data_IF_815429897379
#
_entry.id   IF_815429897379
#
_cell.length_a   1.000
_cell.length_b   1.000
_cell.length_c   1.000
_cell.angle_alpha   90.00
_cell.angle_beta   90.00
_cell.angle_gamma   90.00
#
_symmetry.space_group_name_H-M   'P 1'
#
loop_
_entity.id
_entity.type
_entity.pdbx_description
1 polymer ?
#
# COMPACT_ATOMS: atom_id res chain seq x y z
N UNK A 1 -14.04 19.45 1.76
CA UNK A 1 -13.62 19.56 2.96
C UNK A 1 -12.04 19.60 2.86
N UNK A 2 -11.01 20.90 3.18
CA UNK A 2 -10.18 21.50 3.12
C UNK A 2 -8.91 20.17 2.99
N UNK A 3 -7.77 19.70 2.06
CA UNK A 3 -6.97 19.13 2.51
C UNK A 3 -6.21 19.31 3.72
N UNK A 4 -6.21 20.70 4.42
CA UNK A 4 -5.48 21.15 5.36
C UNK A 4 -6.52 20.51 6.43
N UNK A 5 -7.54 20.65 6.60
CA UNK A 5 -8.74 20.11 7.57
C UNK A 5 -8.82 18.58 7.91
N UNK A 6 -8.48 17.82 6.75
CA UNK A 6 -8.39 16.52 6.82
C UNK A 6 -7.09 15.88 7.14
N UNK A 7 -6.25 16.25 6.80
CA UNK A 7 -5.09 15.79 7.12
C UNK A 7 -4.69 15.76 8.55
N UNK A 8 -5.57 17.43 9.15
CA UNK A 8 -5.34 17.80 10.58
C UNK A 8 -5.89 16.54 11.74
N UNK A 9 -7.39 16.31 10.69
CA UNK A 9 -8.36 15.73 11.99
C UNK A 9 -8.17 14.61 11.62
N UNK A 10 -7.92 13.92 10.62
CA UNK A 10 -7.76 12.44 10.47
C UNK A 10 -7.14 11.62 11.20
N UNK A 11 -7.55 10.67 12.06
CA UNK A 11 -6.83 9.64 12.94
C UNK A 11 -7.38 8.30 12.20
N UNK A 12 -6.11 7.11 11.95
CA UNK A 12 -6.62 6.27 12.04
C UNK A 12 -7.08 5.05 12.99
N UNK A 13 -8.19 4.37 12.67
CA UNK A 13 -9.04 3.54 13.74
C UNK A 13 -7.88 1.73 13.60
N UNK A 14 -8.06 1.25 14.53
CA UNK A 14 -7.56 -0.10 14.88
C UNK A 14 -8.78 -0.65 14.60
N UNK A 15 -9.11 -1.80 13.59
CA UNK A 15 -9.68 -2.59 13.19
C UNK A 15 -10.16 -3.64 13.82
N UNK A 16 -11.05 -4.27 13.86
CA UNK A 16 -11.62 -5.56 14.39
C UNK A 16 -11.46 -6.60 13.18
N UNK A 17 -10.04 -7.07 12.88
CA UNK A 17 -9.97 -7.62 11.76
C UNK A 17 -9.86 -9.74 12.06
N UNK A 18 -10.90 -10.27 11.99
CA UNK A 18 -10.59 -11.54 11.89
C UNK A 18 -9.99 -12.15 11.16
N UNK A 19 -9.33 -13.26 12.43
CA UNK A 19 -8.34 -14.41 11.90
C UNK A 19 -7.10 -13.76 11.34
N UNK A 20 -7.03 -12.38 12.09
CA UNK A 20 -5.59 -11.70 11.65
C UNK A 20 -4.46 -12.62 12.32
N UNK A 21 -4.42 -13.63 13.18
CA UNK A 21 -3.38 -14.14 13.64
C UNK A 21 -2.87 -15.41 12.69
N UNK A 22 -3.34 -15.75 11.68
CA UNK A 22 -3.13 -16.43 10.47
C UNK A 22 -1.73 -15.65 9.83
N UNK A 23 -1.57 -14.84 9.81
CA UNK A 23 -0.34 -14.09 9.32
C UNK A 23 0.86 -13.98 10.13
N UNK A 24 0.43 -14.09 11.25
CA UNK A 24 2.38 -14.51 12.18
C UNK A 24 2.89 -15.68 11.74
N UNK A 25 2.74 -16.52 11.53
CA UNK A 25 3.55 -17.75 11.06
C UNK A 25 4.18 -17.76 9.71
N UNK A 26 3.36 -17.00 8.43
CA UNK A 26 4.18 -16.41 7.16
C UNK A 26 5.35 -15.39 7.53
N UNK A 27 4.86 -14.39 8.75
CA UNK A 27 5.46 -13.19 9.05
C UNK A 27 7.08 -13.65 9.29
N UNK A 28 6.93 -14.77 10.56
CA UNK A 28 8.25 -14.90 10.93
C UNK A 28 9.31 -15.53 10.15
N UNK A 29 8.70 -16.22 9.08
CA UNK A 29 9.54 -17.26 7.80
C UNK A 29 10.09 -16.19 6.94
N UNK A 30 9.72 -14.68 6.76
CA UNK A 30 10.04 -14.06 5.45
C UNK A 30 10.82 -12.61 6.09
N UNK A 31 10.22 -12.50 7.20
CA UNK A 31 10.21 -11.18 7.79
C UNK A 31 9.72 -10.02 6.63
N UNK A 32 8.93 -10.16 5.84
CA UNK A 32 8.42 -9.16 4.91
C UNK A 32 7.08 -9.70 4.37
N UNK A 33 6.03 -8.89 4.28
CA UNK A 33 4.76 -9.14 3.49
C UNK A 33 4.40 -8.22 2.70
N UNK A 34 3.71 -8.81 1.60
CA UNK A 34 3.25 -8.06 0.79
C UNK A 34 1.56 -7.74 0.49
N UNK A 35 1.35 -6.59 0.82
CA UNK A 35 0.27 -6.40 0.37
C UNK A 35 -0.25 -5.21 -0.61
N UNK A 36 -1.31 -6.00 -1.40
CA UNK A 36 -2.00 -5.43 -2.68
C UNK A 36 -3.26 -4.57 -2.22
N UNK A 37 -3.29 -3.36 -2.14
CA UNK A 37 -4.19 -2.88 -2.25
C UNK A 37 -4.87 -1.81 -3.68
N UNK A 38 -6.28 -1.02 -3.35
CA UNK A 38 -6.92 -0.57 -4.46
C UNK A 38 -6.69 1.17 -4.16
N UNK A 39 -6.09 1.82 -5.01
CA UNK A 39 -5.53 2.87 -4.23
C UNK A 39 -7.17 4.33 -4.74
N UNK A 40 -7.09 4.96 -3.91
CA UNK A 40 -8.19 6.14 -3.43
C UNK A 40 -9.34 5.45 -2.26
N UNK A 41 -9.01 4.67 -1.56
CA UNK A 41 -9.96 3.94 -0.66
C UNK A 41 -9.59 4.29 0.47
N UNK A 42 -10.23 4.88 1.49
CA UNK A 42 -9.89 4.95 3.20
C UNK A 42 -9.26 4.65 3.56
N UNK A 43 -10.24 3.16 3.77
CA UNK A 43 -9.74 1.83 4.28
C UNK A 43 -8.62 1.36 4.31
N UNK A 44 -7.63 2.17 3.31
CA UNK A 44 -6.46 1.34 3.13
C UNK A 44 -5.48 1.75 4.58
N UNK A 45 -5.69 3.41 4.81
CA UNK A 45 -4.95 3.73 6.04
C UNK A 45 -5.76 3.13 7.05
N UNK A 46 -6.82 2.80 7.95
CA UNK A 46 -7.00 2.53 9.13
C UNK A 46 -6.40 0.44 8.77
N UNK A 47 -6.95 -0.24 7.67
CA UNK A 47 -5.91 -1.17 7.46
C UNK A 47 -4.90 -1.19 8.02
N UNK A 48 -3.80 -0.43 7.30
CA UNK A 48 -2.63 -0.36 6.86
C UNK A 48 -1.93 -0.07 8.97
N UNK A 49 -2.65 0.64 9.55
CA UNK A 49 -2.60 0.93 10.68
C UNK A 49 -2.52 -0.01 12.04
N UNK A 50 -3.92 -0.59 11.49
CA UNK A 50 -4.12 -2.19 12.29
C UNK A 50 -2.96 -3.32 11.91
N UNK A 51 -2.49 -3.41 10.72
CA UNK A 51 -1.73 -4.42 10.49
C UNK A 51 -0.09 -4.03 10.86
N UNK A 52 0.00 -2.52 10.73
CA UNK A 52 1.31 -2.17 11.63
C UNK A 52 2.03 -2.23 13.18
N UNK A 53 0.32 -2.14 13.36
CA UNK A 53 0.69 -2.05 15.00
C UNK A 53 0.40 -4.02 15.92
N UNK A 54 -0.46 -4.41 14.85
CA UNK A 54 -1.18 -6.05 15.07
C UNK A 54 0.36 -6.95 14.91
N UNK A 55 0.65 -7.07 14.02
CA UNK A 55 1.85 -7.52 13.79
C UNK A 55 3.22 -7.36 14.10
N UNK A 56 3.22 -6.42 14.68
CA UNK A 56 4.47 -5.72 15.00
C UNK A 56 5.42 -5.76 13.95
N UNK A 57 4.65 -4.56 12.90
CA UNK A 57 5.97 -4.30 11.79
C UNK A 57 6.71 -2.79 12.19
N UNK A 58 7.86 -3.07 12.10
CA UNK A 58 8.58 -1.61 12.27
C UNK A 58 9.15 -1.33 11.36
N UNK A 59 8.64 -1.30 9.76
CA UNK A 59 9.07 -1.10 8.25
C UNK A 59 8.04 -0.74 7.90
N UNK A 60 7.97 0.09 7.18
CA UNK A 60 7.09 0.15 5.66
C UNK A 60 7.90 -0.02 4.48
N UNK A 61 7.65 -0.61 3.62
CA UNK A 61 7.93 -0.50 2.15
C UNK A 61 7.19 0.19 1.25
N UNK A 62 6.87 1.13 0.50
CA UNK A 62 6.18 2.22 -0.18
C UNK A 62 6.52 1.93 -1.29
N UNK A 63 5.42 2.03 -2.30
CA UNK A 63 5.44 2.18 -3.69
C UNK A 63 5.20 3.81 -4.19
N UNK A 64 6.24 4.52 -3.80
CA UNK A 64 6.43 5.70 -3.84
C UNK A 64 7.36 6.31 -3.97
N UNK A 65 7.73 7.59 -4.17
CA UNK A 65 9.01 8.05 -4.40
C UNK A 65 9.76 8.75 -3.03
N UNK A 66 10.97 8.46 -2.87
CA UNK A 66 11.77 9.07 -1.70
C UNK A 66 11.33 11.01 -2.01
N UNK A 67 10.76 11.33 -2.82
CA UNK A 67 10.79 13.41 -2.79
C UNK A 67 9.65 13.08 -1.54
N UNK A 68 8.83 12.13 -1.13
CA UNK A 68 7.92 12.94 -0.34
C UNK A 68 8.08 12.77 1.01
N UNK A 69 9.12 12.53 1.25
CA UNK A 69 9.62 12.24 2.69
C UNK A 69 9.72 13.13 3.61
N UNK A 70 9.89 14.00 2.96
CA UNK A 70 10.20 15.61 3.28
C UNK A 70 8.82 16.31 4.07
N UNK A 71 7.78 15.82 3.35
CA UNK A 71 5.98 16.13 3.31
C UNK A 71 5.71 15.20 4.61
N UNK A 72 5.92 13.93 4.77
CA UNK A 72 5.65 12.77 5.78
C UNK A 72 6.37 13.27 7.12
N UNK A 73 7.76 14.02 7.00
CA UNK A 73 8.04 14.36 8.29
C UNK A 73 7.98 15.61 8.74
N UNK A 74 7.27 16.89 7.48
CA UNK A 74 6.61 17.93 8.08
C UNK A 74 5.11 17.84 8.79
N UNK A 75 4.71 16.35 8.27
CA UNK A 75 3.40 15.83 9.18
C UNK A 75 3.47 15.24 10.68
N UNK A 76 4.36 14.50 10.53
CA UNK A 76 4.88 13.81 11.45
C UNK A 76 5.42 15.16 12.64
N UNK A 77 5.58 16.00 12.06
CA UNK A 77 6.18 17.63 13.19
C UNK A 77 4.68 17.99 13.32
N UNK A 78 3.61 17.78 12.73
CA UNK A 78 2.49 19.08 13.09
C UNK A 78 2.45 20.04 12.31
N UNK A 79 3.25 20.19 11.46
CA UNK A 79 3.22 21.74 10.11
C UNK A 79 2.72 21.64 8.98
N UNK A 80 2.03 20.76 8.54
CA UNK A 80 1.19 20.04 7.36
C UNK A 80 1.53 21.03 6.34
N UNK A 81 3.11 21.37 6.09
CA UNK A 81 3.71 21.78 4.58
C UNK A 81 3.50 21.74 3.24
N UNK A 82 2.21 22.05 2.79
CA UNK A 82 2.30 21.14 1.32
C UNK A 82 3.12 21.67 -0.10
N UNK A 83 3.57 22.77 0.27
CA UNK A 83 4.74 22.88 -0.64
C UNK A 83 5.65 22.01 -0.73
N UNK A 84 5.92 21.19 0.15
CA UNK A 84 7.03 19.99 0.04
C UNK A 84 6.02 18.96 -0.85
N UNK A 85 5.29 18.82 -1.60
CA UNK A 85 4.69 17.76 -2.35
C UNK A 85 3.89 18.11 -3.58
N UNK A 86 3.95 17.25 -4.26
CA UNK A 86 2.86 17.39 -5.51
C UNK A 86 1.14 17.18 -4.81
N UNK A 87 0.24 17.89 -4.87
CA UNK A 87 -0.82 17.30 -4.12
C UNK A 87 -1.60 15.98 -5.47
N UNK A 88 -1.36 16.17 -6.56
CA UNK A 88 -1.56 15.33 -7.02
C UNK A 88 -1.45 13.70 -7.13
N UNK A 89 -0.18 13.98 -6.39
CA UNK A 89 -0.05 12.10 -5.76
C UNK A 89 -1.13 11.38 -4.41
N UNK A 90 -2.09 12.42 -4.38
CA UNK A 90 -2.86 11.66 -3.36
C UNK A 90 -4.00 11.35 -4.21
N UNK A 91 -4.03 11.66 -5.38
CA UNK A 91 -5.56 10.95 -6.46
C UNK A 91 -4.85 10.18 -7.04
N UNK A 92 -3.72 9.59 -7.11
CA UNK A 92 -3.42 8.81 -8.36
C UNK A 92 -2.54 7.28 -7.68
N UNK A 93 -2.12 7.36 -6.67
CA UNK A 93 -0.80 6.96 -6.05
C UNK A 93 -1.58 6.13 -3.93
N UNK A 94 -0.81 4.89 -3.66
CA UNK A 94 -0.87 4.41 -1.92
C UNK A 94 -0.70 5.51 -1.24
N UNK A 95 -0.70 6.48 -1.65
CA UNK A 95 -0.12 7.42 -0.34
C UNK A 95 -1.54 8.70 -0.25
N UNK A 96 -2.49 8.44 -0.30
CA UNK A 96 -3.63 9.52 0.43
C UNK A 96 -3.66 10.36 1.46
N UNK A 97 -3.93 11.61 1.83
CA UNK A 97 -3.74 12.09 3.00
C UNK A 97 -4.37 11.42 4.30
N UNK A 98 -4.94 10.73 4.16
CA UNK A 98 -5.65 9.72 5.52
C UNK A 98 -3.91 8.53 5.41
N UNK A 99 -3.64 7.83 4.49
CA UNK A 99 -2.25 7.38 4.18
C UNK A 99 -0.94 8.08 5.00
N UNK A 100 -1.39 9.11 4.79
CA UNK A 100 0.31 9.94 4.92
C UNK A 100 0.16 10.31 6.16
N UNK A 101 -0.79 10.76 7.31
CA UNK A 101 -1.26 10.62 8.13
C UNK A 101 -1.19 9.70 8.82
N UNK A 102 -1.72 8.34 8.55
CA UNK A 102 -1.42 7.17 9.39
C UNK A 102 -0.17 6.98 9.55
N UNK A 103 0.79 7.11 8.60
CA UNK A 103 2.42 6.82 8.20
C UNK A 103 2.92 7.67 9.35
N UNK A 104 2.77 8.61 9.70
CA UNK A 104 3.30 10.42 10.41
C UNK A 104 2.89 9.78 11.88
N UNK A 105 1.70 9.22 11.64
CA UNK A 105 1.22 9.30 13.13
C UNK A 105 2.03 7.32 14.15
N UNK A 106 2.22 6.91 13.19
CA UNK A 106 2.82 5.33 13.67
C UNK A 106 4.65 5.72 13.74
N UNK A 107 5.30 6.74 13.06
CA UNK A 107 6.34 7.46 13.07
C UNK A 107 6.67 7.78 14.60
N UNK A 108 5.61 9.01 15.48
CA UNK A 108 5.37 9.64 16.01
C UNK A 108 5.22 8.71 17.12
N UNK A 109 4.64 7.53 17.22
CA UNK A 109 4.12 6.30 18.14
C UNK A 109 5.86 5.57 18.50
N UNK A 110 6.46 5.86 17.35
CA UNK A 110 7.82 4.98 17.53
C UNK A 110 7.58 3.59 17.45
N UNK A 111 6.09 3.43 16.71
CA UNK A 111 6.09 1.87 15.89
C UNK A 111 6.50 1.35 14.73
N UNK A 112 6.53 2.27 13.34
CA UNK A 112 7.37 2.48 12.53
C UNK A 112 9.08 3.06 12.87
N UNK A 113 10.08 2.29 12.86
CA UNK A 113 11.43 2.53 12.89
C UNK A 113 12.10 3.24 11.25
N UNK A 114 11.76 2.28 10.57
CA UNK A 114 12.01 3.22 9.01
C UNK A 114 10.85 3.21 7.93
N UNK A 115 11.24 3.98 7.16
CA UNK A 115 10.39 3.85 5.76
C UNK A 115 11.25 3.65 4.56
N UNK A 116 10.78 2.61 3.53
CA UNK A 116 11.87 2.30 2.29
C UNK A 116 10.97 2.85 1.31
N UNK A 117 11.45 3.83 0.55
CA UNK A 117 10.63 4.02 -0.91
C UNK A 117 10.92 2.61 -1.71
N UNK A 118 10.10 2.20 -2.24
CA UNK A 118 10.48 1.22 -3.24
C UNK A 118 9.92 1.57 -5.08
N UNK A 119 9.24 2.39 -5.27
CA UNK A 119 9.30 3.41 -6.52
C UNK A 119 9.78 4.81 -6.81
N UNK A 120 10.45 5.11 -7.75
CA UNK A 120 10.78 6.08 -8.16
C UNK A 120 10.42 6.91 -9.42
N UNK A 121 9.42 5.70 -10.01
CA UNK A 121 8.61 6.29 -11.35
C UNK A 121 8.46 7.71 -11.74
N UNK A 122 7.40 8.30 -10.55
CA UNK A 122 7.03 9.60 -10.29
C UNK A 122 8.10 10.68 -10.30
N UNK A 123 9.72 10.18 -10.26
CA UNK A 123 10.68 11.68 -9.92
C UNK A 123 10.70 12.07 -10.69
N UNK A 124 11.10 11.66 -11.89
CA UNK A 124 11.27 12.40 -13.32
C UNK A 124 10.02 12.51 -14.03
N UNK A 125 9.06 13.44 -14.14
CA UNK A 125 8.34 13.63 -14.95
C UNK A 125 8.35 15.08 -15.61
N UNK A 126 9.11 15.69 -15.63
CA UNK A 126 10.40 16.77 -16.11
C UNK A 126 9.93 15.88 -18.03
N UNK A 127 10.27 17.36 -18.69
CA UNK A 127 9.80 16.93 -20.26
C UNK A 127 10.75 15.80 -20.63
N UNK A 128 11.79 16.01 -20.12
CA UNK A 128 13.26 14.82 -20.93
C UNK A 128 13.82 13.90 -19.49
N UNK A 129 12.55 13.29 -18.83
CA UNK A 129 12.68 11.89 -18.10
C UNK A 129 12.32 10.57 -19.06
N UNK A 130 13.53 9.46 -18.84
CA UNK A 130 13.55 8.34 -19.29
C UNK A 130 12.29 7.99 -18.53
N UNK A 131 11.00 7.87 -19.31
CA UNK A 131 9.66 7.24 -18.54
C UNK A 131 10.19 5.60 -19.18
N UNK A 132 10.63 4.53 -18.00
CA UNK A 132 11.17 3.28 -18.12
C UNK A 132 9.85 2.59 -19.42
N UNK A 133 10.62 2.41 -20.32
CA UNK A 133 9.86 2.25 -22.00
C UNK A 133 8.67 1.40 -21.78
N UNK A 134 9.21 0.41 -20.69
CA UNK A 134 8.08 -0.89 -20.67
C UNK A 134 7.18 -0.71 -19.52
N UNK A 135 6.44 -1.22 -19.17
CA UNK A 135 5.34 -1.35 -17.92
C UNK A 135 6.37 -2.32 -17.12
N UNK A 136 6.83 -3.29 -18.10
CA UNK A 136 7.64 -4.46 -17.35
C UNK A 136 9.06 -4.42 -16.29
N UNK A 137 9.83 -3.24 -16.72
CA UNK A 137 10.67 -2.58 -16.27
C UNK A 137 10.55 -1.91 -14.94
N UNK A 138 9.42 -1.04 -15.42
CA UNK A 138 8.94 -1.15 -13.73
C UNK A 138 8.50 -1.89 -12.86
N UNK A 139 8.09 -2.94 -12.97
CA UNK A 139 8.00 -4.28 -12.33
C UNK A 139 8.98 -4.80 -11.74
N UNK A 140 9.66 -4.92 -12.72
CA UNK A 140 11.91 -5.62 -12.52
C UNK A 140 12.03 -4.55 -11.30
N UNK A 141 11.82 -3.27 -11.43
CA UNK A 141 12.67 -1.97 -10.53
C UNK A 141 12.41 -2.50 -9.21
N UNK A 142 10.92 -2.32 -8.77
CA UNK A 142 9.99 -2.76 -7.84
C UNK A 142 10.63 -3.89 -7.17
N UNK A 143 10.86 -5.13 -7.85
CA UNK A 143 10.96 -6.40 -7.40
C UNK A 143 12.22 -5.86 -6.91
N UNK A 144 13.48 -5.85 -8.00
CA UNK A 144 14.41 -5.24 -7.26
C UNK A 144 15.14 -4.47 -6.12
N UNK A 145 14.21 -3.46 -5.99
CA UNK A 145 14.02 -2.20 -4.88
C UNK A 145 13.70 -3.22 -3.58
N UNK A 146 12.51 -4.22 -3.60
CA UNK A 146 12.12 -4.71 -2.49
C UNK A 146 13.09 -5.79 -2.56
N UNK A 147 14.05 -6.58 -3.24
CA UNK A 147 15.03 -7.64 -2.94
C UNK A 147 15.93 -6.85 -2.05
N UNK A 148 16.47 -5.58 -2.27
CA UNK A 148 17.64 -4.86 -1.78
C UNK A 148 17.14 -4.05 -0.68
N UNK A 149 16.07 -4.67 -0.08
CA UNK A 149 15.99 -4.38 1.44
C UNK A 149 16.19 -5.56 2.34
N UNK A 150 17.32 -5.00 2.64
CA UNK A 150 18.07 -6.00 3.81
C UNK A 150 18.39 -5.63 5.29
N UNK A 151 17.39 -6.44 6.23
CA UNK A 151 17.51 -5.88 7.72
C UNK A 151 16.27 -6.93 8.19
N UNK A 152 16.48 -7.55 9.60
CA UNK A 152 16.08 -8.19 10.33
C UNK A 152 14.58 -7.62 10.38
N UNK A 153 14.14 -6.51 10.75
CA UNK A 153 12.89 -5.87 10.55
C UNK A 153 11.99 -6.28 9.93
N UNK A 154 10.81 -6.66 10.72
CA UNK A 154 9.70 -6.63 10.34
C UNK A 154 8.90 -6.21 9.42
N UNK A 155 8.46 -5.98 7.94
CA UNK A 155 8.64 -5.37 6.58
C UNK A 155 7.02 -5.47 6.30
N UNK A 156 6.00 -4.72 6.44
CA UNK A 156 5.07 -4.71 4.99
C UNK A 156 5.33 -3.91 3.95
N UNK A 157 5.36 -4.61 2.88
CA UNK A 157 5.27 -4.07 1.75
C UNK A 157 4.37 -3.56 0.98
N UNK A 158 3.53 -2.04 0.71
CA UNK A 158 2.86 -1.37 0.02
C UNK A 158 2.84 -1.03 -1.17
N UNK A 159 1.66 -1.93 -1.91
CA UNK A 159 1.90 -1.58 -3.42
C UNK A 159 0.29 -1.65 -4.14
N UNK A 160 -0.03 -1.08 -5.45
CA UNK A 160 -1.43 -1.45 -6.11
C UNK A 160 -1.10 -3.14 -6.22
N UNK A 161 -2.42 -2.93 -6.48
CA UNK A 161 -2.77 -4.40 -7.14
C UNK A 161 -2.30 -5.19 -8.39
N UNK A 162 -1.86 -4.37 -9.08
CA UNK A 162 -1.31 -4.65 -10.55
C UNK A 162 0.07 -5.35 -10.47
N UNK A 163 0.99 -4.42 -9.15
CA UNK A 163 2.16 -5.09 -8.44
C UNK A 163 2.55 -6.52 -8.08
N UNK A 164 1.21 -6.55 -7.39
CA UNK A 164 1.09 -7.68 -6.57
C UNK A 164 0.92 -8.68 -7.11
N UNK A 165 0.42 -9.27 -8.48
CA UNK A 165 -0.17 -10.23 -9.10
C UNK A 165 0.78 -11.50 -8.79
N UNK A 166 0.27 -12.63 -8.35
CA UNK A 166 1.24 -14.02 -7.50
C UNK A 166 1.79 -15.03 -8.73
N UNK A 167 1.16 -14.41 -9.95
CA UNK A 167 1.34 -15.42 -11.17
C UNK A 167 1.03 -14.52 -12.35
N UNK A 168 1.68 -14.64 -13.57
CA UNK A 168 1.96 -14.35 -14.68
C UNK A 168 0.03 -13.85 -15.27
N UNK A 169 -0.04 -12.49 -15.33
CA UNK A 169 -1.20 -12.34 -16.12
C UNK A 169 -0.92 -11.84 -17.80
N UNK A 170 -2.47 -12.08 -18.37
CA UNK A 170 -2.05 -11.74 -19.98
C UNK A 170 -3.53 -11.16 -19.89
N UNK A 171 -3.29 -9.76 -20.43
CA UNK A 171 -4.21 -8.92 -20.74
C UNK A 171 -3.98 -8.23 -22.02
N UNK A 172 -4.88 -7.82 -22.76
CA UNK A 172 -5.01 -7.78 -24.12
C UNK A 172 -3.94 -8.17 -25.28
N UNK A 173 -3.26 -8.92 -24.81
CA UNK A 173 -2.24 -9.80 -25.10
C UNK A 173 -0.99 -9.59 -25.04
N UNK A 174 -0.75 -8.62 -23.94
CA UNK A 174 0.48 -8.19 -23.06
C UNK A 174 0.81 -9.19 -22.18
N UNK A 175 1.73 -9.54 -21.79
CA UNK A 175 2.56 -10.46 -20.69
C UNK A 175 2.29 -9.75 -19.64
N UNK A 176 1.99 -9.78 -18.76
CA UNK A 176 1.95 -9.02 -17.39
C UNK A 176 2.25 -9.90 -16.16
N UNK A 177 3.99 -9.85 -15.95
CA UNK A 177 4.76 -10.76 -14.70
C UNK A 177 4.85 -9.05 -13.90
N UNK A 178 4.43 -9.82 -12.20
CA UNK A 178 4.30 -8.38 -11.84
C UNK A 178 5.76 -7.83 -10.74
N UNK A 179 5.82 -7.50 -10.07
CA UNK A 179 6.66 -7.67 -8.87
C UNK A 179 6.69 -8.12 -7.62
N UNK A 180 5.76 -8.48 -7.45
CA UNK A 180 5.20 -9.76 -6.26
C UNK A 180 5.77 -11.09 -7.11
N UNK A 181 5.50 -11.54 -8.54
CA UNK A 181 6.04 -12.45 -9.29
C UNK A 181 7.47 -12.87 -9.08
N UNK A 182 7.98 -11.14 -9.44
CA UNK A 182 9.52 -11.69 -9.82
C UNK A 182 10.22 -11.98 -8.48
N UNK A 183 9.53 -11.24 -7.36
CA UNK A 183 10.23 -11.04 -6.07
C UNK A 183 10.24 -12.84 -5.86
N UNK A 184 9.28 -13.21 -5.87
CA UNK A 184 8.53 -15.07 -5.54
C UNK A 184 9.66 -15.99 -5.94
N UNK A 185 10.47 -15.51 -7.37
CA UNK A 185 11.48 -16.56 -7.92
C UNK A 185 12.80 -16.40 -7.13
N UNK A 186 12.81 -15.55 -6.37
CA UNK A 186 13.84 -15.44 -5.82
C UNK A 186 13.93 -15.84 -4.46
N UNK A 187 12.66 -15.55 -3.65
CA UNK A 187 11.99 -15.65 -2.61
C UNK A 187 10.61 -15.93 -2.63
N UNK A 188 10.29 -16.90 -2.56
CA UNK A 188 9.21 -18.25 -2.79
C UNK A 188 8.70 -18.19 -1.51
N UNK A 189 8.71 -18.13 -0.41
CA UNK A 189 7.90 -17.95 0.67
C UNK A 189 7.12 -16.77 1.42
N UNK A 190 7.50 -15.38 0.60
CA UNK A 190 7.04 -14.24 0.66
C UNK A 190 5.26 -14.46 0.71
N UNK A 191 5.05 -13.73 1.68
CA UNK A 191 3.58 -13.83 2.37
C UNK A 191 2.87 -12.34 1.47
N UNK A 192 1.89 -12.75 1.13
CA UNK A 192 1.02 -11.85 0.30
C UNK A 192 -0.79 -11.63 1.01
N UNK A 193 -0.87 -10.44 0.82
CA UNK A 193 -2.03 -10.22 1.13
C UNK A 193 -3.32 -9.71 0.07
N UNK A 194 -4.03 -9.89 -0.62
CA UNK A 194 -4.66 -9.53 -1.44
C UNK A 194 -5.92 -8.93 -0.72
N UNK A 195 -5.98 -6.97 -0.95
CA UNK A 195 -7.23 -6.98 -0.32
C UNK A 195 -8.36 -6.93 -1.43
N UNK A 196 -9.85 -7.52 -0.85
CA UNK A 196 -11.05 -7.31 -1.85
C UNK A 196 -11.59 -6.95 -0.95
N UNK A 197 -12.80 -5.60 -1.69
CA UNK A 197 -13.91 -4.77 -1.08
C UNK A 197 -15.09 -5.99 -1.59
N UNK A 198 -16.17 -5.56 -0.38
CA UNK A 198 -17.27 -6.02 -0.86
C UNK A 198 -18.35 -5.11 -2.02
N UNK A 199 -17.97 -4.07 -1.56
CA UNK A 199 -18.58 -3.11 -2.54
C UNK A 199 -18.49 -1.39 -1.96
N UNK A 200 -18.84 -0.31 -2.69
CA UNK A 200 -18.61 0.86 -2.49
C UNK A 200 -18.14 1.50 -3.30
N UNK A 201 -16.93 2.76 -3.13
CA UNK A 201 -16.63 3.78 -4.20
C UNK A 201 -15.11 3.89 -4.25
N UNK A 202 -14.75 3.61 -4.53
CA UNK A 202 -13.47 4.87 -4.77
C UNK A 202 -12.86 6.06 -6.06
N UNK A 203 -12.08 6.35 -5.47
CA UNK A 203 -11.53 7.76 -6.17
C UNK A 203 -9.92 7.40 -6.42
N UNK A 204 -9.91 7.35 -7.68
CA UNK A 204 -8.47 6.98 -8.90
C UNK A 204 -8.15 7.80 -9.80
N UNK A 205 -7.27 8.61 -10.13
CA UNK A 205 -6.26 9.44 -11.11
C UNK A 205 -8.21 10.08 -11.66
N UNK A 206 -8.50 11.20 -10.70
CA UNK A 206 -9.84 11.72 -11.28
C UNK A 206 -10.88 11.47 -11.37
N UNK A 207 -11.34 10.03 -11.36
CA UNK A 207 -12.72 9.15 -11.30
C UNK A 207 -12.96 8.58 -10.11
N UNK A 208 -14.64 8.77 -10.02
CA UNK A 208 -14.59 7.51 -8.92
C UNK A 208 -15.31 6.45 -9.92
N UNK A 209 -15.40 5.21 -9.15
CA UNK A 209 -15.44 4.04 -9.35
C UNK A 209 -16.60 3.55 -8.59
N UNK A 210 -17.47 2.60 -8.61
CA UNK A 210 -18.19 2.19 -8.60
C UNK A 210 -17.81 0.57 -8.50
N UNK A 211 -17.46 0.15 -6.77
CA UNK A 211 -17.67 -0.80 -6.80
C UNK A 211 -19.09 -1.97 -6.49
N UNK A 212 -19.71 -3.00 -7.35
CA UNK A 212 -20.59 -3.49 -7.60
C UNK A 212 -20.38 -4.48 -6.41
N UNK A 213 -21.63 -4.71 -5.46
CA UNK A 213 -22.16 -6.17 -3.77
C UNK A 213 -21.32 -7.10 -4.68
N UNK A 214 -20.08 -7.61 -4.51
CA UNK A 214 -19.51 -9.13 -4.27
C UNK A 214 -20.28 -9.76 -2.97
N UNK A 215 -21.09 -10.74 -2.88
CA UNK A 215 -21.65 -11.40 -1.63
C UNK A 215 -20.56 -12.42 -1.00
N UNK A 216 -19.68 -12.65 -1.87
CA UNK A 216 -18.45 -13.34 -1.88
C UNK A 216 -17.81 -13.21 -0.68
N UNK A 217 -17.61 -12.00 -0.44
CA UNK A 217 -16.75 -11.45 0.31
C UNK A 217 -17.13 -11.14 1.74
N UNK A 218 -17.13 -11.21 2.66
CA UNK A 218 -17.25 -11.07 4.25
C UNK A 218 -17.98 -9.43 4.08
N UNK A 219 -18.69 -9.45 5.58
CA UNK A 219 -19.52 -8.35 6.09
C UNK A 219 -18.76 -7.76 7.51
N UNK A 220 -17.70 -8.31 6.98
CA UNK A 220 -17.13 -7.72 8.23
C UNK A 220 -15.05 -7.92 7.45
N UNK A 221 -14.40 -7.39 8.21
CA UNK A 221 -13.00 -7.21 8.02
C UNK A 221 -12.16 -8.79 8.96
N UNK A 222 -12.16 -9.38 7.79
CA UNK A 222 -11.23 -10.71 7.59
C UNK A 222 -10.44 -11.06 7.16
N UNK A 223 -9.14 -11.73 7.65
CA UNK A 223 -8.40 -12.44 6.90
C UNK A 223 -8.73 -13.97 6.36
N UNK A 224 -8.76 -14.44 5.13
CA UNK A 224 -9.41 -15.78 4.41
C UNK A 224 -8.10 -16.24 3.94
N UNK A 225 -7.13 -17.35 4.48
CA UNK A 225 -6.17 -18.37 3.95
C UNK A 225 -6.15 -18.79 3.02
N UNK A 226 -6.10 -18.67 1.76
CA UNK A 226 -6.25 -19.24 0.22
C UNK A 226 -4.68 -20.48 0.50
N UNK A 227 -3.26 -20.44 0.79
CA UNK A 227 -2.51 -21.15 1.12
C UNK A 227 -1.57 -20.92 2.04
N UNK A 228 -1.02 -21.15 2.54
CA UNK A 228 0.43 -20.86 3.82
C UNK A 228 0.92 -19.61 3.43
N UNK A 229 1.01 -19.10 2.55
CA UNK A 229 1.87 -17.76 2.23
C UNK A 229 0.49 -16.77 1.60
N UNK A 230 -0.23 -16.88 0.82
CA UNK A 230 -1.29 -16.34 0.20
C UNK A 230 -2.77 -16.39 0.99
N UNK A 231 -3.30 -14.91 0.82
CA UNK A 231 -3.89 -14.31 1.90
C UNK A 231 -5.29 -13.25 1.35
N UNK A 232 -6.80 -13.72 1.39
CA UNK A 232 -6.89 -12.31 1.09
C UNK A 232 -7.38 -12.02 2.38
N UNK A 233 -8.09 -10.30 2.32
CA UNK A 233 -8.30 -9.68 3.04
C UNK A 233 -9.66 -8.94 2.77
N UNK A 234 -10.72 -9.53 3.44
CA UNK A 234 -11.90 -9.10 2.89
C UNK A 234 -12.20 -7.76 3.96
N UNK A 235 -12.76 -6.96 3.28
CA UNK A 235 -12.97 -5.52 3.39
C UNK A 235 -14.65 -5.42 3.30
N UNK A 236 -15.46 -4.40 4.08
CA UNK A 236 -16.91 -4.77 4.12
C UNK A 236 -16.96 -3.84 3.24
N UNK A 237 -16.94 -2.35 2.97
CA UNK A 237 -17.11 -1.84 2.29
C UNK A 237 -15.59 -0.44 2.10
N UNK A 238 -15.84 0.37 0.60
CA UNK A 238 -14.78 1.10 0.01
C UNK A 238 -15.54 2.02 0.50
N UNK A 239 -14.59 3.08 1.24
CA UNK A 239 -15.44 4.55 0.92
C UNK A 239 -14.09 5.49 0.21
N UNK A 240 -14.64 6.34 -0.87
CA UNK A 240 -13.81 6.90 -1.74
C UNK A 240 -12.47 7.84 -0.58
N UNK A 241 -11.53 8.00 -0.94
CA UNK A 241 -10.51 9.12 -0.08
C UNK A 241 -10.79 10.15 -0.08
N UNK A 242 -10.90 11.10 0.92
CA UNK A 242 -11.06 12.86 0.95
C UNK A 242 -10.30 13.50 -0.37
N UNK A 243 -11.07 14.21 -1.09
CA UNK A 243 -10.89 14.55 -2.60
C UNK A 243 -9.91 15.93 -1.63
N UNK A 244 -8.86 16.49 -2.49
CA UNK A 244 -8.38 17.59 -2.69
C UNK A 244 -9.11 18.87 -2.99
#
# INVERSE_FOLDING_TARGET
>A
MNVYEIIKTFLPKQLDIKHLELLRPALQKSNLIVYGEIHGIKENADIIYTLVRKLDIQRLAIEASPTVLNFITSVKTGSYDFSLIDEDLFDSSILSLEMIKTIAILLQQNQLKALVFIDTFFDNLDEDAIIPPSPQEREEQLAKNILGIDDPLPTLCIMGQWHTQPKVVTDGGTRHESALYRLRKTKPNVPFIHNIYRQGQLFNDGMVIELSDNPAVSSCYEIVQKTDIDFDLHVPEATKISLC
#
